data_IF_783142679702
#
_entry.id   IF_783142679702
#
_cell.length_a   1.000
_cell.length_b   1.000
_cell.length_c   1.000
_cell.angle_alpha   90.00
_cell.angle_beta   90.00
_cell.angle_gamma   90.00
#
_symmetry.space_group_name_H-M   'P 1'
#
loop_
_entity.id
_entity.type
_entity.pdbx_description
1 polymer ?
#
# COMPACT_ATOMS: atom_id res chain seq x y z
N UNK A 1 -16.22 -21.13 -14.01
CA UNK A 1 -14.74 -21.55 -13.85
C UNK A 1 -14.60 -21.20 -11.98
N UNK A 2 -14.32 -22.45 -11.83
CA UNK A 2 -13.49 -22.20 -10.49
C UNK A 2 -12.42 -21.23 -9.81
N UNK A 3 -13.46 -20.53 -8.99
CA UNK A 3 -12.74 -18.94 -8.49
C UNK A 3 -11.65 -19.56 -7.75
N UNK A 4 -10.27 -19.74 -8.27
CA UNK A 4 -9.41 -20.12 -6.76
C UNK A 4 -9.40 -19.80 -5.90
N UNK A 5 -9.15 -20.44 -4.32
CA UNK A 5 -9.30 -20.02 -3.03
C UNK A 5 -8.62 -18.73 -2.29
N UNK A 6 -7.32 -18.47 -3.18
CA UNK A 6 -6.69 -17.24 -3.72
C UNK A 6 -7.93 -15.92 -3.87
N UNK A 7 -8.63 -16.39 -5.22
CA UNK A 7 -9.35 -14.98 -5.93
C UNK A 7 -11.06 -14.91 -4.76
N UNK A 8 -10.83 -16.25 -4.13
CA UNK A 8 -12.09 -16.19 -2.93
C UNK A 8 -11.54 -15.11 -1.66
N UNK A 9 -10.17 -15.00 -1.32
CA UNK A 9 -10.10 -14.47 -0.45
C UNK A 9 -9.88 -12.92 -0.73
N UNK A 10 -9.41 -12.32 -1.63
CA UNK A 10 -9.98 -11.23 -2.34
C UNK A 10 -10.82 -10.41 -2.21
N UNK A 11 -11.99 -11.58 -3.10
CA UNK A 11 -13.39 -11.22 -3.13
C UNK A 11 -13.92 -10.87 -1.52
N UNK A 12 -13.77 -11.44 -0.51
CA UNK A 12 -14.20 -11.47 0.77
C UNK A 12 -13.88 -10.30 1.14
N UNK A 13 -12.14 -10.41 1.06
CA UNK A 13 -12.29 -8.65 1.76
C UNK A 13 -12.74 -7.56 1.11
N UNK A 14 -12.89 -7.63 -0.78
CA UNK A 14 -13.80 -6.65 -1.02
C UNK A 14 -15.12 -6.50 -0.64
N UNK A 15 -15.93 -7.61 -0.04
CA UNK A 15 -16.85 -7.95 0.63
C UNK A 15 -17.03 -7.77 2.18
N UNK A 16 -15.89 -6.54 2.57
CA UNK A 16 -15.68 -6.82 3.87
C UNK A 16 -16.40 -7.88 5.18
N UNK A 17 -15.66 -9.19 4.42
CA UNK A 17 -15.78 -10.57 5.24
C UNK A 17 -14.19 -10.64 5.96
N UNK A 18 -15.00 -10.97 7.44
CA UNK A 18 -13.56 -11.28 8.46
C UNK A 18 -12.72 -12.24 7.98
N UNK A 19 -11.66 -12.90 8.31
CA UNK A 19 -10.61 -13.75 7.97
C UNK A 19 -11.38 -14.91 8.63
N UNK A 20 -12.33 -15.14 9.64
CA UNK A 20 -13.13 -16.04 10.21
C UNK A 20 -14.25 -16.76 9.63
N UNK A 21 -14.48 -16.02 8.17
CA UNK A 21 -15.20 -16.63 7.28
C UNK A 21 -14.92 -17.45 6.61
N UNK A 22 -13.39 -17.37 6.01
CA UNK A 22 -12.65 -18.62 5.74
C UNK A 22 -13.60 -20.43 6.15
N UNK A 23 -14.30 -20.80 5.07
CA UNK A 23 -14.91 -22.19 5.36
C UNK A 23 -13.68 -23.31 4.58
N UNK A 24 -12.23 -23.27 4.24
CA UNK A 24 -11.52 -24.54 4.25
C UNK A 24 -11.14 -24.90 5.64
N UNK A 25 -10.75 -25.84 5.88
CA UNK A 25 -10.56 -26.50 7.24
C UNK A 25 -8.66 -25.93 7.54
N UNK A 26 -8.65 -25.95 8.55
CA UNK A 26 -7.32 -26.13 9.14
C UNK A 26 -6.03 -26.38 8.82
N UNK A 27 -5.30 -26.34 8.73
CA UNK A 27 -3.86 -26.78 7.92
C UNK A 27 -4.48 -27.18 6.72
N UNK A 28 -5.56 -27.09 5.57
CA UNK A 28 -5.57 -26.84 4.11
C UNK A 28 -4.98 -25.80 3.44
N UNK A 29 -4.14 -25.92 2.77
CA UNK A 29 -3.83 -25.45 1.46
C UNK A 29 -4.62 -24.44 0.72
N UNK A 30 -6.34 -24.57 0.61
CA UNK A 30 -7.35 -23.86 0.39
C UNK A 30 -7.27 -22.59 1.47
N UNK A 31 -6.83 -22.66 2.73
CA UNK A 31 -7.36 -22.02 3.74
C UNK A 31 -6.10 -21.17 3.39
N UNK A 32 -4.92 -21.38 3.11
CA UNK A 32 -3.22 -20.83 3.15
C UNK A 32 -3.58 -19.77 2.10
N UNK A 33 -3.74 -20.78 0.93
CA UNK A 33 -4.00 -19.65 -0.27
C UNK A 33 -5.32 -18.73 -0.49
N UNK A 34 -6.53 -18.88 0.44
CA UNK A 34 -8.03 -17.90 0.85
C UNK A 34 -6.97 -16.54 1.54
N UNK A 35 -6.15 -16.75 2.68
CA UNK A 35 -5.63 -16.34 3.65
C UNK A 35 -4.62 -15.05 3.21
N UNK A 36 -3.78 -16.01 1.79
CA UNK A 36 -2.88 -15.03 1.24
C UNK A 36 -3.58 -13.94 0.43
N UNK A 37 -4.44 -14.16 -0.26
CA UNK A 37 -5.52 -13.76 -1.15
C UNK A 37 -6.08 -12.05 -0.15
N UNK A 38 -6.80 -12.67 0.63
CA UNK A 38 -7.47 -11.38 1.91
C UNK A 38 -5.74 -10.49 2.11
N UNK A 39 -4.95 -11.23 2.34
CA UNK A 39 -3.86 -10.24 3.39
C UNK A 39 -3.42 -9.26 2.46
N UNK A 40 -3.50 -9.88 1.00
CA UNK A 40 -2.90 -9.31 -0.47
C UNK A 40 -3.46 -7.83 -0.30
N UNK A 41 -5.16 -8.22 -0.45
CA UNK A 41 -5.83 -6.88 -0.97
C UNK A 41 -5.62 -5.74 0.41
N UNK A 42 -5.62 -6.65 1.78
CA UNK A 42 -5.13 -5.49 2.97
C UNK A 42 -3.96 -4.38 3.01
N UNK A 43 -2.95 -5.39 2.67
CA UNK A 43 -1.72 -4.30 2.14
C UNK A 43 -1.64 -3.70 1.16
N UNK A 44 -2.02 -3.90 0.58
CA UNK A 44 -2.37 -3.09 -1.62
C UNK A 44 -3.49 -2.06 -0.84
N UNK A 45 -4.40 -2.08 -0.01
CA UNK A 45 -5.30 -0.86 0.31
C UNK A 45 -4.12 0.45 1.68
N UNK A 46 -3.62 -0.67 2.05
CA UNK A 46 -3.16 0.27 3.24
C UNK A 46 -1.63 0.75 2.43
N UNK A 47 -0.96 0.12 1.43
CA UNK A 47 -0.19 1.09 0.96
C UNK A 47 -0.64 2.34 -0.03
N UNK A 48 -2.30 2.01 -0.33
CA UNK A 48 -2.48 2.89 -0.85
C UNK A 48 -3.03 3.96 -0.14
N UNK A 49 -3.64 4.09 1.49
CA UNK A 49 -3.87 5.10 2.46
C UNK A 49 -2.20 5.64 2.85
N UNK A 50 -1.12 4.77 2.79
CA UNK A 50 0.12 5.46 3.03
C UNK A 50 0.90 5.86 2.29
N UNK A 51 0.17 6.40 1.11
CA UNK A 51 0.40 7.04 -0.06
C UNK A 51 1.18 8.36 0.53
N UNK A 52 1.96 8.84 1.20
CA UNK A 52 2.51 10.07 1.94
C UNK A 52 2.93 10.62 0.50
N UNK A 53 2.76 11.69 0.59
CA UNK A 53 3.88 12.52 -0.13
C UNK A 53 5.29 12.94 0.30
N UNK A 54 5.82 11.99 -0.16
CA UNK A 54 7.42 12.34 0.34
C UNK A 54 8.06 13.19 -0.54
N UNK A 55 7.47 14.56 -0.83
CA UNK A 55 7.59 15.23 -1.80
C UNK A 55 7.59 16.96 -1.34
N UNK A 56 7.91 17.30 0.13
CA UNK A 56 7.65 18.71 0.51
C UNK A 56 8.48 19.46 1.22
N UNK A 57 9.46 18.38 1.77
CA UNK A 57 10.77 19.04 2.87
C UNK A 57 11.93 18.32 2.21
N UNK A 58 12.34 18.12 0.70
CA UNK A 58 13.62 18.12 0.43
C UNK A 58 13.75 19.22 -1.08
N UNK A 59 12.41 20.02 -1.26
CA UNK A 59 12.47 21.22 -2.57
C UNK A 59 12.69 22.57 -1.79
N UNK A 60 12.49 22.56 -0.52
CA UNK A 60 13.02 23.94 0.36
C UNK A 60 14.18 24.07 0.25
N UNK A 61 14.98 23.03 0.64
CA UNK A 61 16.05 23.35 0.34
C UNK A 61 17.00 23.81 -0.95
N UNK A 62 16.41 22.99 -1.41
CA UNK A 62 16.95 23.50 -3.11
C UNK A 62 16.80 25.14 -3.75
N UNK A 63 16.12 25.10 -3.50
CA UNK A 63 15.07 26.67 -3.92
C UNK A 63 16.25 27.88 -2.85
N UNK A 64 16.41 27.47 -1.73
CA UNK A 64 17.27 28.22 -0.74
C UNK A 64 18.81 28.56 -1.26
N UNK A 65 19.62 27.55 -1.97
CA UNK A 65 20.83 27.82 -2.34
C UNK A 65 20.66 28.42 -3.62
N UNK A 66 20.25 28.50 -4.54
CA UNK A 66 20.78 29.56 -5.65
C UNK A 66 19.79 30.82 -5.63
N UNK A 67 19.50 30.89 -4.19
CA UNK A 67 19.33 32.90 -3.88
C UNK A 67 20.11 33.79 -3.35
N UNK A 68 21.16 32.76 -2.82
CA UNK A 68 22.71 33.99 -2.31
C UNK A 68 23.63 34.07 -3.18
N UNK A 69 23.59 33.46 -4.51
CA UNK A 69 25.02 34.04 -5.20
C UNK A 69 25.15 35.24 -6.23
N UNK A 70 23.68 36.15 -5.79
CA UNK A 70 23.64 37.21 -6.62
C UNK A 70 23.70 38.87 -6.22
N UNK A 71 24.59 39.07 -4.96
CA UNK A 71 24.59 40.26 -4.79
C UNK A 71 25.92 40.98 -5.42
N UNK A 72 25.43 41.89 -6.47
CA UNK A 72 26.46 43.11 -7.07
C UNK A 72 27.06 43.74 -5.96
N UNK A 73 28.98 43.60 -5.96
CA UNK A 73 29.44 44.08 -5.15
C UNK A 73 29.89 45.46 -5.58
N UNK A 74 29.01 46.52 -5.09
CA UNK A 74 28.96 47.67 -5.55
C UNK A 74 30.30 48.58 -4.37
N UNK A 75 31.43 49.40 -4.69
CA UNK A 75 32.33 50.32 -3.92
C UNK A 75 33.52 49.89 -4.19
#
# INVERSE_FOLDING_TARGET
MSTSAFEQGKLAYRANLPMSACEYPQGSDFRTQWMAGWTHCQRTDEARGHAEPASDMMADVARRRMRASNVPRQS
#
